data_IF_629042255881
#
_entry.id   IF_629042255881
#
_cell.length_a   1.000
_cell.length_b   1.000
_cell.length_c   1.000
_cell.angle_alpha   90.00
_cell.angle_beta   90.00
_cell.angle_gamma   90.00
#
_symmetry.space_group_name_H-M   'P 1'
#
loop_
_entity.id
_entity.type
_entity.pdbx_description
1 polymer ?
#
# COMPACT_ATOMS: atom_id res chain seq x y z
N UNK A 1 45.58 9.83 -38.67
CA UNK A 1 44.50 8.62 -38.41
C UNK A 1 43.01 9.78 -38.20
N UNK A 2 42.51 9.64 -38.72
CA UNK A 2 40.65 10.05 -38.80
C UNK A 2 40.33 9.04 -37.49
N UNK A 3 40.06 9.57 -36.14
CA UNK A 3 38.89 8.57 -35.48
C UNK A 3 37.80 9.01 -36.22
N UNK A 4 37.76 7.42 -36.49
CA UNK A 4 36.53 7.39 -37.15
C UNK A 4 35.24 7.23 -35.98
N UNK A 5 34.28 8.54 -35.83
CA UNK A 5 33.42 8.75 -35.04
C UNK A 5 32.88 7.59 -34.94
N UNK A 6 32.90 6.20 -34.15
CA UNK A 6 31.62 5.66 -33.90
C UNK A 6 30.57 5.95 -33.50
N UNK A 7 29.36 5.83 -34.44
CA UNK A 7 28.08 5.79 -34.04
C UNK A 7 27.48 5.37 -33.23
N UNK A 8 27.23 5.50 -32.28
CA UNK A 8 26.51 5.31 -30.99
C UNK A 8 25.27 4.76 -31.42
N UNK A 9 25.07 3.24 -30.61
CA UNK A 9 24.17 2.42 -30.81
C UNK A 9 22.84 3.01 -29.95
N UNK A 10 22.42 3.87 -30.28
CA UNK A 10 20.87 4.47 -29.46
C UNK A 10 20.16 3.07 -29.91
N UNK A 11 20.14 2.33 -30.70
CA UNK A 11 18.91 1.00 -30.79
C UNK A 11 18.81 0.21 -28.99
N UNK A 12 20.31 -0.42 -29.02
CA UNK A 12 20.51 -1.08 -28.06
C UNK A 12 20.42 -0.11 -26.39
N UNK A 13 20.79 0.82 -26.61
CA UNK A 13 20.52 1.70 -25.59
C UNK A 13 19.22 2.03 -24.75
N UNK A 14 18.41 1.84 -25.93
CA UNK A 14 17.03 2.30 -25.87
C UNK A 14 16.20 1.48 -25.49
N UNK A 15 16.61 0.18 -25.86
CA UNK A 15 16.30 -1.43 -25.38
C UNK A 15 16.45 -1.54 -23.86
N UNK A 16 17.56 -1.17 -23.90
CA UNK A 16 18.40 -1.63 -22.02
C UNK A 16 17.85 -0.40 -21.24
N UNK A 17 17.20 0.73 -22.25
CA UNK A 17 16.88 2.12 -20.54
C UNK A 17 15.38 1.25 -20.80
N UNK A 18 14.31 0.88 -21.53
CA UNK A 18 12.96 0.28 -21.17
C UNK A 18 13.28 -1.02 -20.19
N UNK A 19 14.30 -1.73 -20.33
CA UNK A 19 14.21 -2.80 -18.85
C UNK A 19 14.99 -2.36 -17.45
N UNK A 20 15.53 -1.23 -17.86
CA UNK A 20 15.56 -0.77 -16.25
C UNK A 20 14.97 0.35 -15.67
N UNK A 21 13.71 0.93 -16.69
CA UNK A 21 12.99 1.85 -15.99
C UNK A 21 11.51 0.97 -15.44
N UNK A 22 11.41 -0.28 -15.84
CA UNK A 22 10.68 -1.03 -15.41
C UNK A 22 10.88 -1.69 -14.66
N UNK A 23 12.65 -1.90 -13.85
CA UNK A 23 12.91 -2.36 -12.83
C UNK A 23 12.42 -1.47 -11.83
N UNK A 24 13.23 -0.20 -12.22
CA UNK A 24 13.16 1.48 -11.24
C UNK A 24 11.72 1.42 -11.25
N UNK A 25 10.38 1.37 -11.70
CA UNK A 25 9.30 1.17 -11.14
C UNK A 25 8.63 0.21 -10.43
N UNK A 26 9.30 -0.62 -10.49
CA UNK A 26 8.71 -1.96 -9.53
C UNK A 26 9.55 -1.37 -8.08
N UNK A 27 10.72 -0.70 -7.88
CA UNK A 27 11.50 -0.24 -6.53
C UNK A 27 10.76 0.50 -6.25
N UNK A 28 10.42 2.19 -7.04
CA UNK A 28 10.16 2.96 -6.40
C UNK A 28 8.71 3.09 -6.41
N UNK A 29 7.59 2.45 -6.85
CA UNK A 29 6.06 1.92 -6.45
C UNK A 29 6.40 1.03 -5.09
N UNK A 30 6.48 0.56 -5.14
CA UNK A 30 7.30 -0.96 -3.61
C UNK A 30 7.52 0.29 -2.73
N UNK A 31 8.40 1.40 -2.85
CA UNK A 31 8.70 1.99 -1.58
C UNK A 31 8.14 3.01 -1.18
N UNK A 32 7.17 3.73 -2.80
CA UNK A 32 6.56 4.59 -2.13
C UNK A 32 5.33 4.46 -1.61
N UNK A 33 4.51 2.89 -1.68
CA UNK A 33 3.78 2.08 -1.10
C UNK A 33 3.83 1.76 0.21
N UNK A 34 5.04 1.44 0.90
CA UNK A 34 6.02 1.32 1.95
C UNK A 34 5.96 2.22 2.58
N UNK A 35 6.53 3.84 2.34
CA UNK A 35 6.50 4.84 2.81
C UNK A 35 5.53 5.82 3.31
N UNK A 36 4.20 5.38 2.44
CA UNK A 36 2.38 5.62 3.22
C UNK A 36 2.92 4.75 4.63
N UNK A 37 3.24 4.24 4.61
CA UNK A 37 2.96 3.54 6.16
C UNK A 37 3.95 3.59 7.03
N UNK A 38 4.94 4.20 6.49
CA UNK A 38 6.37 4.94 7.63
C UNK A 38 5.33 5.99 8.05
N UNK A 39 4.78 6.98 7.10
CA UNK A 39 4.49 8.24 7.68
C UNK A 39 3.20 8.40 8.26
N UNK A 40 2.19 7.22 7.71
CA UNK A 40 0.84 6.93 8.71
C UNK A 40 0.27 7.80 7.68
N UNK A 41 0.20 8.20 6.80
CA UNK A 41 -0.41 8.97 5.71
C UNK A 41 -0.47 8.78 3.81
N UNK A 42 -1.23 9.13 3.25
CA UNK A 42 -1.33 9.05 1.97
C UNK A 42 -0.80 10.33 1.00
N UNK A 43 0.56 9.99 0.49
CA UNK A 43 1.30 10.78 -0.39
C UNK A 43 0.75 11.51 -1.94
N UNK A 44 -1.04 11.73 -1.68
CA UNK A 44 -1.74 11.89 -3.04
C UNK A 44 -0.74 13.34 -3.71
N UNK A 45 -2.10 14.29 -4.24
CA UNK A 45 -1.44 15.61 -4.52
C UNK A 45 -0.89 16.71 -3.32
N UNK A 46 -1.64 16.25 -2.26
CA UNK A 46 -1.03 16.51 -1.05
C UNK A 46 -0.85 15.36 0.31
N UNK A 47 0.30 15.76 1.12
CA UNK A 47 0.24 14.80 2.30
C UNK A 47 -0.89 14.65 3.18
N UNK A 48 -1.72 13.79 2.83
CA UNK A 48 -3.08 13.23 4.19
C UNK A 48 -3.06 12.28 4.75
N UNK A 49 -2.60 12.90 6.46
CA UNK A 49 -2.69 11.69 7.45
C UNK A 49 -3.65 11.36 7.36
N UNK A 50 -3.71 9.56 8.31
CA UNK A 50 -4.41 8.77 8.28
C UNK A 50 -5.33 9.59 9.95
N UNK A 51 -6.16 8.78 9.92
CA UNK A 51 -6.83 9.27 11.05
C UNK A 51 -6.31 8.04 11.94
N UNK A 52 -5.81 8.77 13.11
CA UNK A 52 -5.22 8.52 14.63
C UNK A 52 -6.26 7.39 14.97
N UNK A 53 -5.00 6.57 15.95
CA UNK A 53 -6.20 5.36 16.75
C UNK A 53 -6.48 6.33 17.95
N UNK A 54 -7.85 5.81 18.52
CA UNK A 54 -8.11 6.18 19.82
C UNK A 54 -7.17 5.68 21.29
N UNK A 55 -6.58 5.07 21.04
CA UNK A 55 -5.62 4.20 22.17
C UNK A 55 -4.39 4.14 21.76
N UNK A 56 -3.75 5.06 22.36
CA UNK A 56 -2.50 5.24 22.25
C UNK A 56 -1.39 3.56 21.88
N UNK A 57 -0.21 3.07 21.32
CA UNK A 57 0.24 2.48 21.07
C UNK A 57 1.77 2.85 20.87
N UNK A 58 2.68 2.12 20.92
CA UNK A 58 4.41 1.98 20.01
C UNK A 58 4.72 1.84 18.96
N UNK A 59 3.65 1.02 18.44
CA UNK A 59 4.07 0.65 17.28
C UNK A 59 2.93 2.03 15.92
N UNK A 60 3.74 1.70 14.78
CA UNK A 60 2.86 2.66 14.13
C UNK A 60 1.60 1.69 13.60
N UNK A 61 0.70 2.69 12.66
CA UNK A 61 -0.73 2.49 12.58
C UNK A 61 -0.35 1.18 11.37
N UNK A 62 -1.41 0.08 11.37
CA UNK A 62 -1.40 -0.94 10.21
C UNK A 62 0.10 -1.42 10.56
N UNK A 63 0.78 -1.63 11.24
CA UNK A 63 2.32 -2.40 11.13
C UNK A 63 2.44 -2.59 12.58
N UNK A 64 1.40 -3.34 13.16
CA UNK A 64 1.52 -4.46 14.80
C UNK A 64 2.16 -5.28 13.98
N UNK A 65 1.53 -5.90 13.19
CA UNK A 65 2.00 -7.45 12.79
C UNK A 65 2.87 -7.33 11.38
N UNK A 66 2.86 -6.01 11.11
CA UNK A 66 2.67 -5.78 9.22
C UNK A 66 2.15 -7.19 7.96
N UNK A 67 1.05 -7.74 8.84
CA UNK A 67 0.92 -8.23 7.60
C UNK A 67 0.49 -8.10 6.13
N UNK A 68 -0.24 -7.03 6.64
CA UNK A 68 -1.21 -5.98 5.18
C UNK A 68 0.17 -5.23 4.60
N UNK A 69 1.15 -4.81 5.38
CA UNK A 69 2.47 -4.37 4.89
C UNK A 69 3.46 -5.35 3.78
N UNK A 70 3.15 -6.07 4.60
CA UNK A 70 4.12 -7.54 3.86
C UNK A 70 2.95 -8.36 2.78
N UNK A 71 1.89 -8.11 3.09
CA UNK A 71 0.97 -8.34 1.50
C UNK A 71 1.21 -7.78 0.22
N UNK A 72 1.87 -6.55 0.19
CA UNK A 72 2.23 -5.28 -0.69
C UNK A 72 2.84 -6.64 -1.71
N UNK A 73 2.67 -6.64 -3.09
CA UNK A 73 3.73 -7.16 -4.02
C UNK A 73 3.53 -6.93 -5.70
N UNK A 74 4.19 -6.47 -6.74
CA UNK A 74 4.12 -6.61 -7.61
C UNK A 74 3.36 -7.86 -8.85
N UNK A 75 2.19 -7.80 -8.87
CA UNK A 75 1.23 -8.77 -9.23
C UNK A 75 1.92 -9.26 -10.94
N UNK A 76 1.86 -8.39 -11.42
CA UNK A 76 2.20 -8.28 -12.74
C UNK A 76 3.73 -7.39 -13.35
N UNK A 77 4.54 -7.19 -14.00
CA UNK A 77 5.57 -6.46 -14.51
C UNK A 77 5.59 -6.66 -16.32
N UNK A 78 5.64 -5.48 -16.81
CA UNK A 78 6.10 -5.19 -18.22
C UNK A 78 6.71 -3.87 -18.28
N UNK A 79 7.17 -4.08 -19.17
CA UNK A 79 8.07 -2.64 -20.02
C UNK A 79 6.39 -1.72 -20.08
N UNK A 80 5.45 -1.68 -20.42
CA UNK A 80 4.27 -0.71 -20.81
C UNK A 80 3.92 -0.73 -19.04
N UNK A 81 3.70 -1.28 -18.06
CA UNK A 81 2.93 -1.47 -17.15
C UNK A 81 3.42 -2.35 -15.68
N UNK A 82 3.41 -1.63 -14.71
CA UNK A 82 3.71 -2.03 -13.39
C UNK A 82 2.28 -1.87 -12.52
N UNK A 83 1.75 -3.84 -12.35
CA UNK A 83 0.73 -3.61 -11.26
C UNK A 83 1.43 -4.15 -9.93
N UNK A 84 0.60 -3.18 -9.05
CA UNK A 84 0.80 -3.90 -7.85
C UNK A 84 -0.81 -4.08 -6.85
N UNK A 85 -0.72 -5.15 -6.19
CA UNK A 85 -1.49 -5.69 -5.57
C UNK A 85 -1.55 -6.27 -3.52
N UNK A 86 -2.51 -6.01 -2.89
CA UNK A 86 -2.17 -6.06 -1.75
C UNK A 86 -2.88 -7.41 -1.20
N UNK A 87 -2.19 -8.79 -0.98
CA UNK A 87 -3.14 -9.95 -1.07
C UNK A 87 -3.85 -10.19 0.30
N UNK A 88 -3.68 -9.23 0.96
CA UNK A 88 -4.57 -9.45 2.31
C UNK A 88 -5.85 -8.61 2.16
N UNK A 89 -7.13 -10.04 2.88
CA UNK A 89 -8.07 -9.63 2.61
C UNK A 89 -8.74 -8.58 2.94
N UNK A 90 -8.30 -7.68 4.14
CA UNK A 90 -9.02 -6.42 4.26
C UNK A 90 -7.78 -5.35 3.63
N UNK A 91 -7.09 -5.63 3.08
CA UNK A 91 -6.60 -4.21 2.67
C UNK A 91 -7.54 -3.80 1.96
N UNK A 92 -8.45 -3.72 1.22
CA UNK A 92 -9.31 -2.77 0.31
C UNK A 92 -10.50 -1.76 1.07
N UNK A 93 -10.81 -2.39 2.37
CA UNK A 93 -11.32 -2.24 3.78
C UNK A 93 -10.81 -0.72 4.28
N UNK A 94 -9.47 -1.12 4.37
CA UNK A 94 -8.28 -0.06 4.45
C UNK A 94 -8.03 0.55 4.53
N UNK A 95 -7.87 0.41 2.68
CA UNK A 95 -7.48 1.47 1.52
C UNK A 95 -8.29 2.58 1.12
N UNK A 96 -9.54 2.26 1.15
CA UNK A 96 -10.95 3.21 0.97
C UNK A 96 -11.93 3.51 2.10
N UNK A 97 -11.90 2.91 2.90
CA UNK A 97 -12.32 3.20 4.12
C UNK A 97 -13.86 2.32 3.66
N UNK A 98 -14.75 2.32 5.00
CA UNK A 98 -16.40 2.31 4.75
C UNK A 98 -17.03 1.84 5.88
N UNK A 99 -18.28 1.11 5.52
CA UNK A 99 -18.78 0.50 6.65
C UNK A 99 -19.14 -1.07 6.26
N UNK A 100 -18.46 -1.61 7.20
CA UNK A 100 -18.64 -3.07 7.53
C UNK A 100 -19.78 -3.91 8.42
N UNK A 101 -20.60 -4.52 7.63
CA UNK A 101 -22.43 -5.26 8.05
C UNK A 101 -22.02 -6.51 8.63
N UNK A 102 -21.44 -7.20 9.69
CA UNK A 102 -20.84 -8.43 10.06
C UNK A 102 -22.01 -9.50 10.78
N UNK A 103 -21.85 -10.22 10.30
CA UNK A 103 -23.31 -11.38 10.94
C UNK A 103 -23.02 -11.57 12.22
N UNK A 104 -23.51 -11.75 13.69
CA UNK A 104 -23.92 -12.36 14.48
C UNK A 104 -23.99 -13.54 14.52
N UNK A 105 -22.93 -14.49 14.32
CA UNK A 105 -22.97 -16.32 14.40
C UNK A 105 -23.21 -16.45 15.65
N UNK A 106 -23.62 -17.90 15.41
CA UNK A 106 -23.50 -18.38 16.68
C UNK A 106 -21.56 -18.74 16.96
N UNK A 107 -20.56 -18.95 16.32
CA UNK A 107 -19.29 -18.85 16.75
C UNK A 107 -18.88 -17.68 17.69
N UNK A 108 -19.25 -16.53 16.84
CA UNK A 108 -18.79 -15.10 17.57
C UNK A 108 -19.26 -15.03 19.16
N UNK A 109 -20.96 -15.05 19.17
CA UNK A 109 -21.51 -15.54 20.67
C UNK A 109 -20.76 -16.37 21.24
N UNK A 110 -20.11 -17.67 20.96
CA UNK A 110 -19.55 -18.47 22.22
C UNK A 110 -18.12 -17.78 22.22
N UNK A 111 -17.51 -17.39 21.38
CA UNK A 111 -16.05 -16.38 21.68
C UNK A 111 -16.44 -15.06 22.58
N UNK A 112 -17.69 -14.16 22.49
CA UNK A 112 -17.92 -13.31 22.95
C UNK A 112 -18.42 -13.67 24.93
N UNK A 113 -18.83 -15.18 24.89
CA UNK A 113 -19.04 -15.68 26.37
C UNK A 113 -17.63 -15.80 26.53
N UNK A 114 -16.93 -16.39 25.87
CA UNK A 114 -15.16 -16.82 26.58
C UNK A 114 -14.39 -15.92 26.79
N UNK A 115 -14.76 -14.46 26.14
CA UNK A 115 -14.04 -13.20 26.48
C UNK A 115 -14.19 -12.69 27.79
N UNK A 116 -15.86 -12.80 27.64
CA UNK A 116 -16.63 -12.21 29.02
C UNK A 116 -16.25 -13.00 30.84
N UNK A 117 -15.97 -14.36 30.16
CA UNK A 117 -15.60 -15.51 31.41
C UNK A 117 -13.49 -15.07 31.75
N UNK A 118 -13.43 -14.57 30.51
CA UNK A 118 -11.76 -14.37 30.98
C UNK A 118 -11.13 -13.32 31.37
N UNK A 119 -12.11 -12.09 30.71
CA UNK A 119 -12.01 -10.78 31.13
C UNK A 119 -12.68 -10.09 32.33
N UNK A 120 -13.93 -10.62 32.89
CA UNK A 120 -15.12 -9.96 33.11
C UNK A 120 -15.79 -8.65 33.25
N UNK A 121 -15.57 -8.12 31.25
CA UNK A 121 -15.40 -7.12 30.75
C UNK A 121 -16.98 -7.40 30.29
N UNK A 122 -18.48 -6.35 31.16
CA UNK A 122 -19.53 -6.35 31.32
C UNK A 122 -19.83 -6.29 29.20
N UNK A 123 -19.21 -5.38 28.88
CA UNK A 123 -19.06 -5.51 27.03
C UNK A 123 -19.49 -6.47 26.07
N UNK A 124 -18.52 -7.42 26.64
CA UNK A 124 -18.60 -9.09 26.30
C UNK A 124 -19.73 -9.89 26.12
N UNK A 125 -19.98 -9.71 27.54
CA UNK A 125 -21.59 -10.57 27.76
C UNK A 125 -22.81 -9.63 27.18
N UNK A 126 -22.42 -8.56 26.99
CA UNK A 126 -23.98 -7.90 26.34
C UNK A 126 -23.16 -7.96 24.68
N UNK A 127 -22.59 -7.79 24.06
CA UNK A 127 -22.31 -8.68 22.39
C UNK A 127 -22.91 -10.04 22.46
N UNK A 128 -22.89 -11.08 23.56
CA UNK A 128 -22.65 -12.38 23.25
C UNK A 128 -24.62 -12.22 23.34
N UNK A 129 -25.17 -11.31 23.83
CA UNK A 129 -26.67 -11.44 24.09
C UNK A 129 -27.56 -10.95 23.61
N UNK A 130 -26.48 -9.85 23.24
CA UNK A 130 -27.20 -8.81 21.57
C UNK A 130 -28.38 -9.44 21.03
N UNK A 131 -29.68 -8.75 20.61
CA UNK A 131 -30.61 -9.20 19.54
C UNK A 131 -30.37 -9.08 18.01
N UNK A 132 -29.38 -8.15 18.11
CA UNK A 132 -29.07 -7.67 16.92
C UNK A 132 -28.10 -8.92 15.98
N UNK A 133 -28.57 -9.09 14.88
CA UNK A 133 -28.56 -9.97 13.81
C UNK A 133 -26.87 -9.49 13.34
N UNK A 134 -26.64 -8.09 13.30
CA UNK A 134 -25.68 -7.82 12.18
C UNK A 134 -24.70 -6.40 13.55
N UNK A 135 -23.57 -6.70 13.36
CA UNK A 135 -22.72 -5.26 13.86
C UNK A 135 -22.20 -4.29 12.35
N UNK A 136 -22.62 -3.11 12.70
CA UNK A 136 -22.44 -2.45 11.35
C UNK A 136 -20.83 -1.25 12.12
N UNK A 137 -19.88 -1.46 11.54
CA UNK A 137 -18.44 -1.02 12.15
C UNK A 137 -17.99 -0.39 10.65
N UNK A 138 -18.09 1.31 11.21
CA UNK A 138 -17.18 2.34 10.62
C UNK A 138 -15.92 1.74 10.16
N UNK A 139 -14.95 2.02 9.50
CA UNK A 139 -13.65 1.97 9.60
C UNK A 139 -12.97 2.64 8.32
N UNK A 140 -12.37 3.94 9.10
CA UNK A 140 -11.64 5.01 8.66
C UNK A 140 -10.70 4.72 7.09
N UNK A 141 -10.83 5.60 6.27
CA UNK A 141 -9.87 5.54 5.42
C UNK A 141 -8.54 5.24 5.60
N UNK A 142 -7.62 4.58 5.55
CA UNK A 142 -6.37 4.67 5.81
C UNK A 142 -5.20 4.43 4.08
N UNK A 143 -5.50 5.39 3.21
CA UNK A 143 -5.15 5.27 2.08
C UNK A 143 -3.89 4.92 2.04
N UNK A 144 -3.28 3.79 1.44
CA UNK A 144 -1.56 3.49 0.89
C UNK A 144 -1.65 3.52 -0.65
N UNK A 145 -2.90 3.04 -0.92
CA UNK A 145 -2.39 2.81 -2.43
C UNK A 145 -3.47 3.45 -3.29
N UNK A 146 -3.10 3.84 -4.64
CA UNK A 146 -3.84 4.52 -5.42
C UNK A 146 -3.19 5.38 -6.32
N UNK A 147 -4.13 6.38 -7.16
CA UNK A 147 -3.65 7.67 -8.03
C UNK A 147 -2.48 8.23 -7.92
N UNK A 148 -1.79 9.05 -7.82
CA UNK A 148 -0.89 9.60 -7.09
C UNK A 148 0.06 10.82 -7.69
N UNK A 149 -0.48 12.46 -8.15
CA UNK A 149 -0.24 12.96 -8.18
C UNK A 149 1.52 13.61 -7.81
N UNK A 150 1.64 13.16 -6.60
CA UNK A 150 3.52 13.08 -6.27
C UNK A 150 4.04 12.50 -7.18
N UNK A 151 3.73 11.21 -6.69
CA UNK A 151 4.77 10.15 -7.53
C UNK A 151 4.60 10.30 -8.89
N UNK A 152 3.79 10.57 -9.82
CA UNK A 152 3.88 10.51 -10.65
C UNK A 152 5.08 11.95 -11.42
N UNK A 153 4.89 12.67 -10.38
CA UNK A 153 6.00 13.86 -10.49
C UNK A 153 7.81 12.80 -10.45
N UNK A 154 7.57 12.08 -9.41
CA UNK A 154 8.83 11.93 -8.76
C UNK A 154 8.92 11.20 -10.14
N UNK A 155 8.49 10.16 -10.14
CA UNK A 155 8.28 8.84 -11.59
C UNK A 155 9.23 10.00 -12.85
N UNK A 156 8.32 10.72 -12.99
CA UNK A 156 8.65 11.60 -13.94
C UNK A 156 10.01 11.85 -14.65
N UNK A 157 10.46 12.59 -13.25
CA UNK A 157 11.68 13.35 -13.20
C UNK A 157 12.83 11.91 -12.84
N UNK A 158 12.64 10.80 -12.49
CA UNK A 158 13.75 9.86 -12.67
C UNK A 158 13.62 9.55 -13.97
N UNK A 159 12.80 9.26 -14.65
CA UNK A 159 12.94 8.64 -15.82
C UNK A 159 13.67 9.31 -17.16
N UNK A 160 13.58 10.99 -16.97
CA UNK A 160 13.58 12.47 -17.95
C UNK A 160 15.18 12.28 -17.08
N UNK A 161 15.55 12.43 -16.06
CA UNK A 161 17.18 11.86 -15.23
C UNK A 161 17.75 10.77 -15.74
N UNK A 162 16.94 9.68 -16.05
CA UNK A 162 17.82 8.46 -17.27
C UNK A 162 18.38 8.36 -18.40
N UNK A 163 17.33 9.06 -18.87
CA UNK A 163 17.81 9.46 -20.04
C UNK A 163 18.99 10.54 -20.66
N UNK A 164 18.08 11.75 -19.36
CA UNK A 164 20.02 12.72 -19.62
C UNK A 164 21.07 11.96 -19.16
N UNK A 165 21.24 11.29 -18.26
CA UNK A 165 22.64 10.60 -18.03
C UNK A 165 23.14 9.97 -18.91
N UNK A 166 22.31 8.83 -19.69
CA UNK A 166 22.69 8.08 -20.60
C UNK A 166 23.17 8.73 -22.19
N UNK A 167 22.41 9.84 -22.51
CA UNK A 167 22.77 11.01 -23.43
C UNK A 167 24.49 11.53 -22.98
N UNK A 168 24.28 11.87 -21.80
CA UNK A 168 25.89 12.11 -21.45
C UNK A 168 26.94 11.50 -21.34
N UNK A 169 26.86 10.27 -21.91
CA UNK A 169 27.80 8.79 -21.81
C UNK A 169 28.04 8.89 -23.06
N UNK A 170 27.36 9.41 -24.09
CA UNK A 170 27.60 8.73 -25.22
C UNK A 170 28.84 10.26 -25.99
#
# INVERSE_FOLDING_TARGET
>A
MSQINQIPDFLGMAEQLKVDLQMDAEIMGMDFIHQNFYDEGWHGAAYESWETRKQSSTYNLLRVTNYLFNSINVSSSSVEQVVFEADAPYAEIHNSGGILNIPVTKRSRKFFWAMFKATGDKKWKWMALTKKERFTIKMDKRQFMGDSPSFDKQWDAHVINEILTRFKRL
#
